data_IF_214430999298
#
_entry.id   IF_214430999298
#
_cell.length_a   1.000
_cell.length_b   1.000
_cell.length_c   1.000
_cell.angle_alpha   90.00
_cell.angle_beta   90.00
_cell.angle_gamma   90.00
#
_symmetry.space_group_name_H-M   'P 1'
#
loop_
_entity.id
_entity.type
_entity.pdbx_description
1 polymer ?
#
# COMPACT_ATOMS: atom_id res chain seq x y z
N UNK A 1 -46.00 -9.87 -2.73
CA UNK A 1 -45.10 -9.89 -3.36
C UNK A 1 -44.11 -9.76 -2.75
N UNK A 2 -42.59 -9.54 -1.68
CA UNK A 2 -41.85 -9.26 -0.77
C UNK A 2 -40.98 -8.24 -1.28
N UNK A 3 -41.51 -6.89 -2.79
CA UNK A 3 -40.44 -6.20 -3.49
C UNK A 3 -40.53 -5.27 -2.51
N UNK A 4 -41.40 -4.53 -1.08
CA UNK A 4 -41.14 -4.03 -0.24
C UNK A 4 -40.03 -4.14 0.73
N UNK A 5 -39.91 -5.34 0.33
CA UNK A 5 -38.59 -6.28 1.91
C UNK A 5 -37.45 -6.10 0.78
N UNK A 6 -37.54 -6.52 -0.30
CA UNK A 6 -35.91 -6.16 -1.00
C UNK A 6 -35.86 -4.91 -1.49
N UNK A 7 -36.35 -4.04 -1.59
CA UNK A 7 -36.13 -2.43 -1.63
C UNK A 7 -35.92 -1.71 -0.77
N UNK A 8 -36.46 -2.07 0.36
CA UNK A 8 -36.04 -1.70 1.75
C UNK A 8 -34.76 -2.13 2.06
N UNK A 9 -34.40 -3.57 2.02
CA UNK A 9 -32.95 -4.27 2.61
C UNK A 9 -32.26 -3.42 1.25
N UNK A 10 -32.20 -3.83 0.27
CA UNK A 10 -30.89 -2.87 -1.04
C UNK A 10 -30.99 -1.45 -0.66
N UNK A 11 -31.68 -0.68 -0.48
CA UNK A 11 -31.84 0.82 0.06
C UNK A 11 -30.65 0.80 1.27
N UNK A 12 -31.00 -0.48 2.07
CA UNK A 12 -30.26 0.02 3.54
C UNK A 12 -28.61 -0.29 3.33
N UNK A 13 -28.45 -1.17 2.32
CA UNK A 13 -27.06 -2.05 2.15
C UNK A 13 -26.69 -0.98 1.16
N UNK A 14 -27.15 0.06 0.41
CA UNK A 14 -26.42 1.02 -0.74
C UNK A 14 -26.37 2.35 0.41
N UNK A 15 -27.37 2.09 1.09
CA UNK A 15 -26.60 3.57 2.45
C UNK A 15 -25.52 3.29 3.30
N UNK A 16 -25.66 2.03 3.82
CA UNK A 16 -24.10 1.54 4.38
C UNK A 16 -23.19 1.69 3.79
N UNK A 17 -23.17 0.90 2.12
CA UNK A 17 -22.16 1.18 1.64
C UNK A 17 -21.54 2.66 1.35
N UNK A 18 -22.35 3.57 1.20
CA UNK A 18 -22.62 5.07 0.61
C UNK A 18 -21.49 5.54 1.99
N UNK A 19 -21.80 5.48 3.02
CA UNK A 19 -21.47 5.64 4.34
C UNK A 19 -19.75 5.20 4.34
N UNK A 20 -19.70 4.05 4.32
CA UNK A 20 -18.05 3.34 3.99
C UNK A 20 -17.48 4.33 3.31
N UNK A 21 -17.94 4.52 2.02
CA UNK A 21 -17.04 5.20 1.11
C UNK A 21 -16.92 6.65 1.26
N UNK A 22 -18.01 7.07 2.11
CA UNK A 22 -17.74 8.50 2.86
C UNK A 22 -16.74 8.57 4.26
N UNK A 23 -16.86 7.72 4.51
CA UNK A 23 -15.66 7.29 5.35
C UNK A 23 -14.30 7.08 4.96
N UNK A 24 -14.00 6.49 3.72
CA UNK A 24 -12.77 6.03 3.25
C UNK A 24 -12.65 4.73 3.45
N UNK A 25 -13.30 4.22 3.50
CA UNK A 25 -13.06 2.34 4.61
C UNK A 25 -13.62 1.43 3.26
N UNK A 26 -13.32 2.10 1.85
CA UNK A 26 -13.17 1.38 0.43
C UNK A 26 -11.84 1.07 0.11
N UNK A 27 -10.41 1.87 1.26
CA UNK A 27 -8.91 1.48 0.51
C UNK A 27 -8.71 2.65 -0.69
N UNK A 28 -7.25 2.75 -0.11
CA UNK A 28 -6.92 3.69 -0.80
C UNK A 28 -5.94 2.55 -1.74
N UNK A 29 -6.39 2.68 -3.18
CA UNK A 29 -5.03 1.64 -3.92
C UNK A 29 -3.96 2.85 -4.32
N UNK A 30 -2.85 2.55 -4.60
CA UNK A 30 -1.94 3.16 -5.09
C UNK A 30 -2.54 3.16 -6.93
N UNK A 31 -2.54 4.36 -7.14
CA UNK A 31 -3.16 4.89 -8.86
C UNK A 31 -1.29 4.86 -9.45
N UNK A 32 -0.46 5.60 -8.73
CA UNK A 32 0.70 5.41 -9.98
C UNK A 32 1.91 5.48 -8.61
N UNK A 33 3.23 5.20 -9.38
CA UNK A 33 4.65 5.03 -8.88
C UNK A 33 4.65 6.39 -8.37
N UNK A 34 4.68 7.56 -8.77
CA UNK A 34 4.28 9.28 -8.48
C UNK A 34 3.60 9.16 -7.04
N UNK A 35 2.34 8.38 -6.86
CA UNK A 35 1.60 8.45 -5.70
C UNK A 35 2.58 7.98 -4.92
N UNK A 36 3.16 6.16 -4.81
CA UNK A 36 4.28 5.83 -3.76
C UNK A 36 4.72 6.92 -3.68
N UNK A 37 6.05 7.31 -4.58
CA UNK A 37 7.16 8.47 -4.31
C UNK A 37 6.30 9.43 -2.96
N UNK A 38 5.49 10.04 -3.63
CA UNK A 38 5.05 11.17 -2.89
C UNK A 38 4.89 10.95 -1.47
N UNK A 39 4.02 9.70 -0.92
CA UNK A 39 3.96 9.06 0.17
C UNK A 39 4.92 8.52 1.01
N UNK A 40 6.40 7.67 0.35
CA UNK A 40 7.00 7.65 1.06
C UNK A 40 8.29 9.21 1.63
N UNK A 41 8.00 10.47 0.77
CA UNK A 41 8.73 11.49 1.12
C UNK A 41 7.97 11.95 2.21
N UNK A 42 6.91 11.94 2.16
CA UNK A 42 5.70 12.22 3.07
C UNK A 42 6.06 12.19 4.79
N UNK A 43 5.96 10.20 4.42
CA UNK A 43 6.03 9.71 5.87
C UNK A 43 7.58 9.60 6.28
N UNK A 44 9.10 9.82 5.69
CA UNK A 44 9.68 9.89 5.83
C UNK A 44 10.83 11.56 5.41
N UNK A 45 10.47 12.50 6.26
CA UNK A 45 11.26 13.67 6.24
C UNK A 45 13.06 13.12 5.88
N UNK A 46 13.49 13.64 4.49
CA UNK A 46 14.57 13.62 4.06
C UNK A 46 15.45 12.14 3.13
N UNK A 47 14.02 11.50 3.11
CA UNK A 47 13.84 10.78 1.48
C UNK A 47 14.08 11.06 0.58
N UNK A 48 14.51 11.06 -0.55
CA UNK A 48 14.18 11.37 -1.67
C UNK A 48 13.76 10.47 -2.38
N UNK A 49 12.90 10.29 -3.44
CA UNK A 49 12.43 9.01 -4.20
C UNK A 49 12.87 9.13 -5.32
N UNK A 50 13.82 8.04 -6.02
CA UNK A 50 14.13 7.74 -7.44
C UNK A 50 13.41 7.19 -8.36
N UNK A 51 12.31 5.89 -7.40
CA UNK A 51 11.88 4.79 -8.74
C UNK A 51 10.95 4.50 -7.45
N UNK A 52 9.47 4.13 -7.71
CA UNK A 52 9.13 3.22 -7.21
C UNK A 52 8.27 2.06 -8.57
N UNK A 53 7.85 1.11 -7.51
CA UNK A 53 7.67 -0.66 -8.41
C UNK A 53 6.04 -0.91 -7.41
N UNK A 54 4.85 -1.05 -8.17
CA UNK A 54 3.62 -1.49 -7.66
C UNK A 54 3.87 -2.73 -7.53
N UNK A 55 3.01 -3.35 -6.87
CA UNK A 55 2.48 -4.63 -5.94
C UNK A 55 1.41 -5.14 -7.31
N UNK A 56 1.27 -5.51 -8.31
CA UNK A 56 -0.06 -5.97 -9.26
C UNK A 56 -1.44 -5.92 -8.00
N UNK A 57 -1.48 -5.88 -7.33
CA UNK A 57 -2.55 -5.57 -6.37
C UNK A 57 -2.87 -4.49 -5.64
N UNK A 58 -2.37 -3.08 -6.30
CA UNK A 58 -2.21 -1.91 -5.47
C UNK A 58 -2.34 -2.05 -4.29
N UNK A 59 -1.98 -2.67 -3.86
CA UNK A 59 -2.12 -2.47 -2.16
C UNK A 59 -0.48 -1.90 -1.28
N UNK A 60 0.52 -2.78 -2.58
CA UNK A 60 1.48 -2.05 -1.91
C UNK A 60 2.47 -1.16 -2.40
N UNK A 61 3.69 -0.89 -2.53
CA UNK A 61 4.42 -0.18 -3.31
C UNK A 61 6.09 -0.54 -2.55
N UNK A 62 7.06 -0.59 -3.72
CA UNK A 62 8.28 -0.31 -2.96
C UNK A 62 8.79 0.33 -3.93
N UNK A 63 9.40 1.42 -2.88
CA UNK A 63 10.36 2.66 -3.39
C UNK A 63 11.86 3.11 -2.52
N UNK A 64 12.23 2.99 -3.93
CA UNK A 64 13.56 3.32 -3.48
C UNK A 64 14.36 4.77 -3.66
N UNK A 65 15.13 4.91 -2.83
CA UNK A 65 15.55 6.30 -2.27
C UNK A 65 17.08 6.66 -3.56
N UNK A 66 17.64 8.08 -3.06
CA UNK A 66 19.09 8.33 -4.25
C UNK A 66 20.08 7.65 -3.31
N UNK A 67 19.71 7.47 -2.12
CA UNK A 67 20.72 7.13 -0.94
C UNK A 67 21.10 5.50 -1.07
N UNK A 68 20.24 4.47 -1.58
CA UNK A 68 20.16 3.31 -2.02
C UNK A 68 19.51 2.88 -0.88
N UNK A 69 18.66 3.31 0.20
CA UNK A 69 17.47 2.87 0.23
C UNK A 69 16.26 3.01 0.24
N UNK A 70 15.63 1.71 0.67
CA UNK A 70 14.56 1.24 0.25
C UNK A 70 13.49 1.23 1.36
N UNK A 71 11.96 1.66 0.96
CA UNK A 71 10.86 2.46 2.02
C UNK A 71 9.90 0.99 0.92
N UNK A 72 9.00 0.40 2.28
CA UNK A 72 8.14 -0.30 1.62
C UNK A 72 7.02 0.31 1.61
N UNK A 73 6.26 0.48 1.33
CA UNK A 73 4.47 1.17 1.39
C UNK A 73 3.57 0.14 1.23
N UNK A 74 3.15 -0.14 2.53
CA UNK A 74 2.03 -1.42 2.80
C UNK A 74 0.84 -0.07 3.12
N UNK A 75 -0.58 -0.84 2.85
CA UNK A 75 -1.93 0.01 2.83
C UNK A 75 -1.80 -0.91 4.60
N UNK A 76 -2.27 0.25 5.54
CA UNK A 76 -2.57 -0.37 7.07
C UNK A 76 -4.09 0.02 6.88
N UNK A 77 -5.61 -0.22 6.65
CA UNK A 77 -6.42 0.13 6.77
C UNK A 77 -6.70 0.84 5.45
N UNK A 78 -7.01 2.09 5.64
CA UNK A 78 -7.52 3.01 5.27
C UNK A 78 -6.51 4.02 5.05
N UNK A 79 -5.11 4.12 5.46
CA UNK A 79 -3.48 4.91 5.04
C UNK A 79 -2.62 4.43 4.78
N UNK A 80 -1.39 4.85 4.33
CA UNK A 80 -0.40 3.81 3.80
C UNK A 80 0.32 4.46 4.96
N UNK A 81 1.91 3.09 5.48
CA UNK A 81 2.84 3.55 6.07
C UNK A 81 3.76 3.37 5.15
N UNK A 82 4.82 3.81 5.25
CA UNK A 82 6.51 3.46 4.67
C UNK A 82 7.15 2.97 5.95
N UNK A 83 7.32 1.56 5.35
CA UNK A 83 8.52 0.92 6.85
C UNK A 83 9.72 0.83 5.79
N UNK A 84 10.89 0.89 6.87
CA UNK A 84 11.93 0.45 5.83
C UNK A 84 12.21 -0.87 5.74
N UNK A 85 12.85 -1.44 4.64
CA UNK A 85 12.62 -2.80 4.17
C UNK A 85 14.12 -3.35 4.69
N UNK A 86 14.23 -4.11 5.55
CA UNK A 86 15.30 -5.12 6.53
C UNK A 86 16.43 -5.13 5.34
N UNK A 87 17.61 -4.48 5.30
CA UNK A 87 18.33 -4.56 3.96
C UNK A 87 18.53 -6.25 3.74
N UNK A 88 18.55 -7.03 2.94
CA UNK A 88 18.94 -8.36 3.18
C UNK A 88 19.81 -8.90 3.63
N UNK A 89 20.27 -9.63 4.51
CA UNK A 89 21.25 -10.37 5.23
C UNK A 89 21.81 -11.53 4.42
N UNK A 90 21.78 -11.30 3.19
CA UNK A 90 21.58 -12.62 1.93
C UNK A 90 23.16 -12.59 1.37
N UNK A 91 24.37 -12.45 2.39
CA UNK A 91 25.49 -12.17 1.97
C UNK A 91 26.33 -13.24 3.22
N UNK A 92 26.16 -14.25 3.31
CA UNK A 92 27.06 -15.10 4.51
C UNK A 92 26.97 -16.66 4.18
N UNK A 93 26.35 -16.98 2.97
CA UNK A 93 26.12 -18.19 2.37
C UNK A 93 27.15 -18.91 1.80
N UNK A 94 28.15 -17.86 0.89
CA UNK A 94 29.30 -18.39 -0.28
C UNK A 94 30.31 -18.52 0.48
N UNK A 95 30.31 -19.74 1.65
CA UNK A 95 31.91 -20.05 2.12
C UNK A 95 31.90 -21.33 0.89
N UNK A 96 32.98 -21.43 0.49
CA UNK A 96 33.49 -22.36 -0.92
C UNK A 96 34.10 -23.27 0.03
N UNK A 97 32.88 -24.36 0.62
CA UNK A 97 33.92 -25.75 1.02
C UNK A 97 34.92 -26.12 -0.03
N UNK A 98 35.95 -25.62 -0.13
CA UNK A 98 37.29 -26.40 -0.33
C UNK A 98 36.72 -28.27 -0.21
N UNK A 99 36.71 -29.27 -1.11
CA UNK A 99 36.95 -30.46 -1.24
C UNK A 99 37.97 -30.78 -2.26
#
# INVERSE_FOLDING_TARGET
MNWTLLAGSLAGVLGLALIAKLLGLGGAELASEEEAMRIAEAERPGFVAVSAVLAEDGQSAIVAGENGDQLRIRRHGAQFVAAPLPKGEGDSRREPRAG
#
